data_IF_137595289200
#
_entry.id   IF_137595289200
#
_cell.length_a   1.000
_cell.length_b   1.000
_cell.length_c   1.000
_cell.angle_alpha   90.00
_cell.angle_beta   90.00
_cell.angle_gamma   90.00
#
_symmetry.space_group_name_H-M   'P 1'
#
loop_
_entity.id
_entity.type
_entity.pdbx_description
1 polymer ?
#
# COMPACT_ATOMS: atom_id res chain seq x y z
N UNK A 1 -15.78 -2.00 10.12
CA UNK A 1 -15.34 -2.29 8.40
C UNK A 1 -14.23 -2.49 7.95
N UNK A 2 -13.29 -3.70 7.46
CA UNK A 2 -12.16 -3.01 7.27
C UNK A 2 -12.17 -2.05 5.71
N UNK A 3 -10.72 -1.22 5.59
CA UNK A 3 -11.04 -0.41 4.81
C UNK A 3 -10.43 -0.34 3.59
N UNK A 4 -10.25 -0.24 2.40
CA UNK A 4 -9.65 -0.94 1.13
C UNK A 4 -9.52 0.50 0.34
N UNK A 5 -7.84 0.82 0.24
CA UNK A 5 -7.04 2.24 -0.34
C UNK A 5 -6.53 2.05 -1.85
N UNK A 6 -6.74 2.70 -2.53
CA UNK A 6 -6.21 2.70 -4.06
C UNK A 6 -5.12 3.67 -4.56
N UNK A 7 -4.24 3.73 -4.50
CA UNK A 7 -3.13 4.73 -4.33
C UNK A 7 -2.94 4.44 -6.05
N UNK A 8 -3.25 5.95 -7.19
CA UNK A 8 -3.02 5.74 -8.30
C UNK A 8 -2.01 7.05 -8.74
N UNK A 9 -1.28 6.66 -9.35
CA UNK A 9 0.32 7.36 -10.18
C UNK A 9 0.00 6.68 -11.12
N UNK A 10 1.38 7.34 -12.24
CA UNK A 10 1.14 7.31 -13.45
C UNK A 10 3.10 6.34 -13.59
N UNK A 11 2.17 4.78 -13.26
CA UNK A 11 2.96 3.70 -13.03
C UNK A 11 3.99 3.52 -14.28
N UNK A 12 5.04 3.27 -14.21
CA UNK A 12 5.74 2.90 -15.14
C UNK A 12 5.39 1.47 -16.25
N UNK A 13 5.44 1.58 -17.00
CA UNK A 13 5.42 0.22 -18.03
C UNK A 13 5.97 -0.70 -17.72
N UNK A 14 7.51 -0.71 -17.20
CA UNK A 14 8.25 -1.87 -16.68
C UNK A 14 8.90 -1.95 -15.21
N UNK A 15 7.73 -1.20 -14.32
CA UNK A 15 8.05 -0.92 -13.45
C UNK A 15 8.00 -2.11 -12.53
N UNK A 16 8.97 -2.09 -11.18
CA UNK A 16 9.55 -3.80 -10.61
C UNK A 16 8.96 -3.07 -9.31
N UNK A 17 7.86 -3.91 -9.25
CA UNK A 17 7.14 -3.64 -7.27
C UNK A 17 8.46 -4.52 -6.20
N UNK A 18 9.51 -5.23 -6.96
CA UNK A 18 10.13 -6.28 -5.43
C UNK A 18 10.65 -5.19 -4.78
N UNK A 19 11.31 -3.97 -5.47
CA UNK A 19 11.65 -3.27 -4.45
C UNK A 19 10.90 -2.19 -3.25
N UNK A 20 10.03 -2.11 -3.82
CA UNK A 20 8.72 -1.24 -2.37
C UNK A 20 8.55 -2.51 -1.37
N UNK A 21 8.42 -3.39 -2.29
CA UNK A 21 7.63 -4.98 -1.20
C UNK A 21 8.40 -4.87 -0.44
N UNK A 22 9.83 -5.06 -0.57
CA UNK A 22 11.17 -5.02 0.55
C UNK A 22 11.15 -4.70 1.10
N UNK A 23 10.24 -3.37 1.24
CA UNK A 23 10.41 -2.65 2.43
C UNK A 23 8.92 -2.49 3.31
N UNK A 24 8.45 -3.48 3.43
CA UNK A 24 6.74 -3.41 3.96
C UNK A 24 7.02 -4.11 5.33
N UNK A 25 6.51 -3.66 6.34
CA UNK A 25 6.89 -4.33 7.61
C UNK A 25 5.76 -5.50 7.62
N UNK A 26 5.67 -6.05 8.14
CA UNK A 26 5.06 -7.75 8.26
C UNK A 26 3.38 -7.83 8.31
N UNK A 27 3.03 -8.05 7.48
CA UNK A 27 1.40 -8.14 7.68
C UNK A 27 1.02 -8.83 8.27
N UNK A 28 1.50 -9.44 9.58
CA UNK A 28 0.90 -10.29 10.54
C UNK A 28 1.48 -9.52 12.22
N UNK A 29 0.05 -9.59 12.62
CA UNK A 29 0.87 -9.48 14.31
C UNK A 29 1.21 -10.45 14.76
N UNK A 30 1.82 -9.76 16.29
CA UNK A 30 2.55 -11.28 17.09
C UNK A 30 1.14 -11.64 17.48
N UNK A 31 0.18 -11.66 17.55
CA UNK A 31 -1.00 -12.48 17.89
C UNK A 31 -1.57 -13.49 16.82
N UNK A 32 -0.96 -13.66 15.46
CA UNK A 32 -0.82 -14.42 14.36
C UNK A 32 -2.44 -13.68 13.60
N UNK A 33 -2.62 -12.72 13.45
CA UNK A 33 -3.62 -11.82 13.00
C UNK A 33 -3.24 -10.81 11.73
N UNK A 34 -4.34 -11.15 11.08
CA UNK A 34 -3.81 -10.27 9.48
C UNK A 34 -3.50 -8.57 9.51
N UNK A 35 -2.63 -7.95 9.87
CA UNK A 35 -2.81 -6.33 9.90
C UNK A 35 -3.35 -5.69 8.59
N UNK A 36 -2.61 -6.11 7.15
CA UNK A 36 -2.78 -5.55 6.12
C UNK A 36 -2.99 -6.38 5.04
N UNK A 37 -3.20 -6.38 4.20
CA UNK A 37 -3.01 -7.12 2.63
C UNK A 37 -2.64 -5.96 1.14
N UNK A 38 -1.98 -6.39 0.82
CA UNK A 38 -2.09 -5.23 -0.29
C UNK A 38 -1.85 -6.06 -2.09
N UNK A 39 -2.24 -5.38 -3.30
CA UNK A 39 -1.66 -5.74 -4.15
C UNK A 39 -1.36 -4.87 -5.10
N UNK A 40 -0.43 -5.09 -6.18
CA UNK A 40 -0.02 -4.32 -6.90
C UNK A 40 -0.60 -4.25 -8.29
N UNK A 41 -1.68 -3.56 -8.96
CA UNK A 41 -1.91 -3.80 -10.31
C UNK A 41 -1.33 -2.99 -11.48
N UNK A 42 -2.38 -2.96 -12.65
CA UNK A 42 -1.79 -1.69 -13.30
C UNK A 42 -2.92 -0.32 -13.09
N UNK A 43 -1.86 0.27 -13.23
CA UNK A 43 -2.27 1.85 -12.37
C UNK A 43 -2.35 1.99 -10.82
N UNK A 44 -2.06 1.54 -10.00
CA UNK A 44 -1.60 1.61 -8.59
C UNK A 44 -1.22 0.52 -7.75
N UNK A 45 -1.23 1.13 -6.17
CA UNK A 45 -1.36 0.15 -5.19
C UNK A 45 -2.66 -0.02 -4.52
N UNK A 46 -2.85 -1.46 -4.25
CA UNK A 46 -3.99 -1.26 -3.50
C UNK A 46 -3.59 -2.17 -1.69
N UNK A 47 -4.29 -1.08 -0.76
CA UNK A 47 -3.63 -1.16 0.36
C UNK A 47 -5.21 -1.85 1.05
N UNK A 48 -5.57 -3.19 1.91
CA UNK A 48 -6.64 -3.15 2.66
C UNK A 48 -6.47 -2.98 3.95
N UNK A 49 -6.65 -2.31 4.64
CA UNK A 49 -6.38 -2.22 6.68
C UNK A 49 -7.66 -3.14 7.02
N UNK A 50 -6.91 -4.03 8.28
CA UNK A 50 -8.16 -4.75 8.58
C UNK A 50 -7.96 -4.43 9.94
N UNK A 51 -7.92 -2.76 10.33
CA UNK A 51 -8.02 -2.29 11.31
C UNK A 51 -6.83 -3.29 12.85
N UNK A 52 -6.32 -3.81 12.77
CA UNK A 52 -5.51 -4.94 13.52
C UNK A 52 -4.53 -3.08 14.71
N UNK A 53 -3.42 -2.80 13.46
CA UNK A 53 -2.32 -2.50 14.21
C UNK A 53 -2.24 -0.55 13.02
N UNK A 54 -3.00 0.02 13.32
CA UNK A 54 -2.96 1.06 12.75
C UNK A 54 -1.70 2.44 12.48
N UNK A 55 -0.66 1.43 13.16
CA UNK A 55 0.61 2.27 12.92
C UNK A 55 1.60 1.53 11.96
N UNK A 56 1.11 -0.05 12.28
CA UNK A 56 1.77 -0.48 10.96
C UNK A 56 1.31 -0.55 9.11
N UNK A 57 0.39 0.10 9.69
CA UNK A 57 -0.67 0.32 8.16
C UNK A 57 -0.36 1.95 7.69
N UNK A 58 -0.33 2.47 8.82
CA UNK A 58 0.44 3.87 8.22
C UNK A 58 2.01 3.96 7.57
N UNK A 59 2.22 3.42 7.67
CA UNK A 59 4.13 2.86 8.15
C UNK A 59 3.76 2.46 6.51
N UNK A 60 2.86 1.07 6.31
CA UNK A 60 2.93 0.56 4.48
C UNK A 60 2.12 1.97 3.70
N UNK A 61 0.81 2.71 4.11
CA UNK A 61 0.81 3.92 3.23
C UNK A 61 1.45 4.52 3.06
N UNK A 62 2.57 4.97 3.75
CA UNK A 62 3.61 6.22 4.40
C UNK A 62 4.47 5.63 2.86
N UNK A 63 4.59 4.16 2.75
CA UNK A 63 5.90 3.34 1.90
C UNK A 63 5.43 3.80 0.54
N UNK A 64 4.12 3.20 0.03
CA UNK A 64 3.07 3.31 -1.12
C UNK A 64 3.19 4.71 -2.00
N UNK A 65 2.86 5.85 -0.77
CA UNK A 65 2.92 6.80 -1.27
C UNK A 65 4.19 7.98 -1.47
N UNK A 66 5.50 7.19 -1.02
CA UNK A 66 6.48 7.68 -1.12
C UNK A 66 7.50 7.18 -2.60
N UNK A 67 6.83 5.84 -2.74
CA UNK A 67 6.95 5.08 -3.93
C UNK A 67 6.14 5.82 -5.42
N UNK A 68 4.86 6.00 -4.83
CA UNK A 68 4.43 6.10 -5.98
C UNK A 68 4.81 7.83 -6.13
N UNK A 69 5.06 8.68 -5.59
CA UNK A 69 5.79 10.38 -5.80
C UNK A 69 7.25 10.29 -6.44
N UNK A 70 7.86 9.09 -6.50
CA UNK A 70 9.42 9.16 -7.09
C UNK A 70 8.67 8.77 -8.75
N UNK A 71 7.64 8.37 -8.98
CA UNK A 71 6.95 8.05 -10.62
C UNK A 71 6.28 9.30 -11.29
N UNK A 72 5.29 10.35 -9.90
CA UNK A 72 4.49 11.05 -10.56
C UNK A 72 4.60 12.63 -9.28
N UNK A 73 4.85 13.61 -10.26
CA UNK A 73 4.64 14.73 -9.82
C UNK A 73 3.00 14.86 -8.31
N UNK A 74 2.04 14.17 -8.97
CA UNK A 74 0.96 14.02 -8.09
C UNK A 74 0.56 12.72 -7.81
N UNK A 75 -0.03 12.44 -7.37
CA UNK A 75 -0.94 11.34 -6.89
C UNK A 75 -2.70 11.09 -6.13
N UNK A 76 -3.51 10.37 -6.51
CA UNK A 76 -4.44 10.47 -6.04
C UNK A 76 -4.46 8.59 -5.23
N UNK A 77 -5.39 9.01 -3.68
CA UNK A 77 -5.62 8.21 -2.83
C UNK A 77 -7.18 8.44 -2.55
N UNK A 78 -7.91 6.87 -3.14
CA UNK A 78 -9.23 6.74 -2.72
C UNK A 78 -9.31 5.89 -2.02
N UNK A 79 -10.76 5.86 -0.96
CA UNK A 79 -11.28 4.82 0.07
C UNK A 79 -11.94 4.02 -1.25
N UNK A 80 -11.99 2.83 -1.14
CA UNK A 80 -12.63 1.95 -1.95
C UNK A 80 -14.28 1.34 -1.20
N UNK A 81 -13.88 0.99 -0.05
CA UNK A 81 -15.07 0.55 1.35
C UNK A 81 -14.82 0.74 2.35
#
# INVERSE_FOLDING_TARGET
MKKEYKIIFDMPKAYKSREVLNKLPSPISSQMTEIYNYAVKDYGFYLLDNLVDQKTVGEVMKIFIDEALKYSKSIKVVELT
#
